data_IF_252119972577
#
_entry.id   IF_252119972577
#
_cell.length_a   1.000
_cell.length_b   1.000
_cell.length_c   1.000
_cell.angle_alpha   90.00
_cell.angle_beta   90.00
_cell.angle_gamma   90.00
#
_symmetry.space_group_name_H-M   'P 1'
#
loop_
_entity.id
_entity.type
_entity.pdbx_description
1 polymer ?
#
# COMPACT_ATOMS: atom_id res chain seq x y z
N UNK A 1 -8.00 34.97 12.25
CA UNK A 1 -6.70 35.39 10.92
C UNK A 1 -5.76 34.78 12.19
N UNK A 2 -5.45 33.40 11.73
CA UNK A 2 -3.83 33.09 11.98
C UNK A 2 -3.19 32.26 10.98
N UNK A 3 -2.27 33.27 10.01
CA UNK A 3 -1.81 32.89 9.07
C UNK A 3 -0.61 31.31 9.60
N UNK A 4 -0.83 30.49 8.79
CA UNK A 4 0.36 29.69 8.84
C UNK A 4 1.36 29.60 8.29
N UNK A 5 2.80 30.02 7.95
CA UNK A 5 3.82 30.79 7.42
C UNK A 5 4.53 28.78 7.58
N UNK A 6 4.58 28.47 6.40
CA UNK A 6 5.65 27.25 6.00
C UNK A 6 7.09 27.53 6.78
N UNK A 7 7.26 25.81 7.64
CA UNK A 7 8.21 25.65 8.32
C UNK A 7 7.84 24.22 9.10
N UNK A 8 8.35 23.12 8.38
CA UNK A 8 8.05 21.51 9.08
C UNK A 8 6.27 22.13 9.99
N UNK A 9 5.07 20.92 9.81
CA UNK A 9 4.80 20.65 10.52
C UNK A 9 5.26 19.74 11.89
N UNK A 10 5.26 20.79 12.76
CA UNK A 10 5.66 20.04 14.25
C UNK A 10 4.52 19.63 14.55
N UNK A 11 4.75 18.18 14.37
CA UNK A 11 3.86 17.28 15.39
C UNK A 11 3.69 17.59 17.16
N UNK A 12 3.39 18.53 17.60
CA UNK A 12 3.08 18.94 18.89
C UNK A 12 1.55 18.73 19.49
N UNK A 13 1.18 17.88 18.82
CA UNK A 13 -0.07 17.13 19.57
C UNK A 13 0.37 16.26 20.29
N UNK A 14 0.09 16.17 21.95
CA UNK A 14 0.28 14.93 22.63
C UNK A 14 -0.05 13.80 22.90
N UNK A 15 -1.68 13.88 21.64
CA UNK A 15 -1.99 12.37 21.06
C UNK A 15 -1.48 11.74 20.04
N UNK A 16 0.00 12.11 19.52
CA UNK A 16 0.27 11.37 18.11
C UNK A 16 1.26 11.14 18.79
N UNK A 17 1.23 9.86 19.58
CA UNK A 17 2.24 9.09 20.17
C UNK A 17 2.88 7.74 19.12
N UNK A 18 1.89 7.73 18.37
CA UNK A 18 2.67 6.64 17.49
C UNK A 18 2.63 6.65 15.74
N UNK A 19 3.08 6.00 14.55
CA UNK A 19 3.13 5.92 13.72
C UNK A 19 1.86 5.85 13.05
N UNK A 20 0.86 4.61 13.63
CA UNK A 20 -0.44 4.40 13.59
C UNK A 20 -1.22 5.65 13.89
N UNK A 21 -1.39 6.32 14.80
CA UNK A 21 -2.02 8.12 14.95
C UNK A 21 -1.48 8.74 14.39
N UNK A 22 -0.33 9.08 13.67
CA UNK A 22 0.52 9.74 12.46
C UNK A 22 -0.59 9.08 11.23
N UNK A 23 -0.43 8.45 10.86
CA UNK A 23 -1.98 7.93 9.28
C UNK A 23 -2.91 7.97 9.89
N UNK A 24 -3.36 7.26 11.18
CA UNK A 24 -4.79 8.03 11.85
C UNK A 24 -5.14 9.21 11.00
N UNK A 25 -4.69 10.18 11.79
CA UNK A 25 -3.87 12.05 11.38
C UNK A 25 -4.57 12.19 9.73
N UNK A 26 -3.48 11.32 8.88
CA UNK A 26 -3.71 11.73 7.78
C UNK A 26 -4.75 11.03 6.60
N UNK A 27 -5.38 9.89 7.37
CA UNK A 27 -6.89 9.24 6.63
C UNK A 27 -7.80 9.93 7.01
N UNK A 28 -7.83 11.19 7.37
CA UNK A 28 -9.07 11.99 7.66
C UNK A 28 -8.94 13.41 6.20
N UNK A 29 -7.53 12.98 5.90
CA UNK A 29 -7.54 14.15 4.90
C UNK A 29 -7.77 13.42 3.42
N UNK A 30 -8.07 12.05 3.00
CA UNK A 30 -8.32 11.28 2.03
C UNK A 30 -9.45 11.74 1.44
N UNK A 31 -9.63 12.09 0.67
CA UNK A 31 -10.40 12.85 -0.80
C UNK A 31 -11.63 11.71 -0.56
N UNK A 32 -12.63 12.00 -0.29
CA UNK A 32 -14.30 11.46 -0.11
C UNK A 32 -14.26 11.37 -1.22
N UNK A 33 -15.75 10.58 -1.24
CA UNK A 33 -16.99 10.63 -2.45
C UNK A 33 -17.40 11.33 -3.02
N UNK A 34 -17.21 11.37 -4.54
CA UNK A 34 -17.79 12.49 -5.13
C UNK A 34 -16.91 13.71 -5.12
N UNK A 35 -15.80 13.80 -4.80
CA UNK A 35 -15.26 15.10 -4.06
C UNK A 35 -14.67 15.91 -5.76
N UNK A 36 -14.34 14.99 -6.73
CA UNK A 36 -14.01 15.49 -8.10
C UNK A 36 -15.27 15.29 -8.59
N UNK A 37 -15.33 16.44 -9.74
CA UNK A 37 -15.73 16.07 -10.86
C UNK A 37 -14.63 16.16 -12.31
N UNK A 38 -15.07 15.89 -13.34
CA UNK A 38 -14.15 15.71 -14.49
C UNK A 38 -13.22 17.37 -14.52
N UNK A 39 -13.32 18.45 -14.56
CA UNK A 39 -12.61 19.31 -14.58
C UNK A 39 -11.91 19.23 -13.11
N UNK A 40 -12.72 19.31 -11.48
CA UNK A 40 -11.33 19.55 -10.34
C UNK A 40 -10.55 17.81 -10.00
N UNK A 41 -11.02 16.68 -11.26
CA UNK A 41 -10.34 15.52 -11.37
C UNK A 41 -9.26 16.06 -12.43
N UNK A 42 -9.30 16.40 -13.07
CA UNK A 42 -7.95 16.92 -14.26
C UNK A 42 -6.78 17.76 -13.93
N UNK A 43 -7.52 18.77 -12.72
CA UNK A 43 -7.03 19.52 -12.32
C UNK A 43 -5.68 18.82 -11.11
N UNK A 44 -6.45 17.69 -10.16
CA UNK A 44 -6.11 16.89 -9.38
C UNK A 44 -5.29 15.86 -9.81
N UNK A 45 -4.89 15.97 -10.85
CA UNK A 45 -3.81 14.84 -11.61
C UNK A 45 -2.28 15.54 -12.17
N UNK A 46 -1.36 14.97 -11.63
CA UNK A 46 -0.52 15.48 -11.60
C UNK A 46 0.23 15.53 -13.08
N UNK A 47 0.70 16.81 -13.83
CA UNK A 47 1.44 17.00 -14.77
C UNK A 47 2.63 15.93 -14.85
N UNK A 48 2.97 15.69 -16.16
CA UNK A 48 4.01 15.09 -16.10
C UNK A 48 5.47 15.08 -15.36
N UNK A 49 5.82 16.69 -15.10
CA UNK A 49 6.74 16.86 -14.74
C UNK A 49 6.49 16.57 -13.33
N UNK A 50 5.28 16.70 -12.49
CA UNK A 50 4.74 16.73 -10.95
C UNK A 50 5.12 15.46 -10.84
N UNK A 51 4.57 14.51 -11.73
CA UNK A 51 4.94 13.12 -11.55
C UNK A 51 6.08 12.23 -11.77
N UNK A 52 7.14 12.71 -12.32
CA UNK A 52 8.09 12.47 -12.55
C UNK A 52 8.88 12.85 -10.93
N UNK A 53 8.83 14.73 -10.72
CA UNK A 53 9.02 14.89 -9.49
C UNK A 53 8.72 14.52 -8.40
N UNK A 54 7.43 13.80 -7.98
CA UNK A 54 6.72 13.00 -6.98
C UNK A 54 7.60 11.41 -6.99
N UNK A 55 7.91 11.26 -8.07
CA UNK A 55 8.20 9.77 -8.46
C UNK A 55 9.79 9.65 -8.06
N UNK A 56 10.35 10.65 -8.04
CA UNK A 56 12.13 10.69 -7.84
C UNK A 56 12.28 10.93 -6.33
N UNK A 57 11.14 11.84 -6.00
CA UNK A 57 11.48 11.96 -4.19
C UNK A 57 10.77 10.89 -3.45
N UNK A 58 10.26 9.91 -4.01
CA UNK A 58 9.95 8.65 -3.23
C UNK A 58 11.03 7.45 -3.81
N UNK A 59 12.00 7.90 -4.47
CA UNK A 59 13.12 7.03 -5.15
C UNK A 59 14.17 7.39 -4.02
N UNK A 60 14.20 8.85 -3.93
CA UNK A 60 15.32 9.44 -2.77
C UNK A 60 15.28 8.62 -1.50
N UNK A 61 13.81 9.20 -0.97
CA UNK A 61 13.64 8.64 0.39
C UNK A 61 13.50 6.99 0.24
N UNK A 62 13.59 6.25 -0.35
CA UNK A 62 14.41 4.79 -0.37
C UNK A 62 15.79 4.86 -0.09
N UNK A 63 16.39 5.49 -0.18
CA UNK A 63 18.26 5.76 -0.06
C UNK A 63 18.05 6.44 1.06
N UNK A 64 16.99 7.00 2.22
CA UNK A 64 17.48 7.66 3.17
C UNK A 64 18.32 6.58 4.14
N UNK A 65 19.10 7.13 4.89
CA UNK A 65 19.88 6.15 5.86
C UNK A 65 20.34 7.63 7.45
N UNK A 66 19.23 7.64 8.01
CA UNK A 66 19.53 8.48 9.21
C UNK A 66 18.96 9.84 8.99
N UNK A 67 18.69 10.28 8.12
CA UNK A 67 18.49 11.54 8.08
C UNK A 67 17.18 12.12 6.29
N UNK A 68 16.28 12.21 6.84
CA UNK A 68 15.00 12.96 6.09
C UNK A 68 15.14 14.12 5.47
N UNK A 69 16.01 15.11 5.80
CA UNK A 69 16.48 16.54 5.56
C UNK A 69 17.33 16.51 3.98
N UNK A 70 17.99 15.34 4.04
CA UNK A 70 18.79 14.68 2.28
C UNK A 70 18.27 14.93 1.35
N UNK A 71 16.56 14.72 0.98
CA UNK A 71 15.79 14.12 0.23
C UNK A 71 15.17 15.56 0.35
N UNK A 72 15.80 16.39 -0.86
CA UNK A 72 14.85 18.13 -1.19
C UNK A 72 13.51 17.63 -2.03
N UNK A 73 12.36 18.13 -0.92
CA UNK A 73 11.05 18.17 -2.50
C UNK A 73 11.26 19.55 -3.52
N UNK A 74 11.66 18.86 -4.61
CA UNK A 74 11.57 19.95 -5.89
C UNK A 74 10.76 21.07 -5.75
N UNK A 75 11.24 22.08 -6.33
CA UNK A 75 9.96 23.50 -6.22
C UNK A 75 8.60 22.98 -7.20
N UNK A 76 8.50 22.00 -8.10
CA UNK A 76 7.07 21.90 -8.92
C UNK A 76 6.34 21.75 -7.33
N UNK A 77 6.76 20.82 -6.52
CA UNK A 77 5.91 20.00 -5.60
C UNK A 77 6.17 20.74 -4.40
N UNK A 78 6.70 22.20 -3.89
CA UNK A 78 7.09 22.68 -2.75
C UNK A 78 5.28 23.11 -2.45
N UNK A 79 4.62 23.56 -3.03
CA UNK A 79 3.51 23.83 -2.44
C UNK A 79 2.18 22.94 -2.53
N UNK A 80 2.67 21.83 -2.92
CA UNK A 80 1.94 20.44 -2.37
C UNK A 80 1.99 19.25 -1.70
N UNK A 81 3.36 18.83 -1.48
CA UNK A 81 3.90 18.09 -0.87
C UNK A 81 5.17 18.41 0.35
N UNK A 82 5.48 17.86 1.19
CA UNK A 82 6.41 18.05 2.04
C UNK A 82 7.18 16.54 2.51
N UNK A 83 8.64 16.52 2.72
CA UNK A 83 9.19 15.49 3.83
C UNK A 83 9.38 15.83 5.00
N UNK A 84 8.52 15.15 5.60
CA UNK A 84 8.71 15.29 7.26
C UNK A 84 9.42 14.25 8.25
N UNK A 85 10.21 14.44 9.20
CA UNK A 85 10.77 13.68 9.89
C UNK A 85 9.73 13.56 11.47
N UNK A 86 9.46 12.24 11.47
CA UNK A 86 8.40 11.88 12.36
C UNK A 86 9.25 10.86 13.58
N UNK A 87 8.77 11.57 14.71
CA UNK A 87 10.14 10.50 16.08
C UNK A 87 8.90 9.70 16.85
N UNK A 88 9.00 8.50 17.19
CA UNK A 88 8.10 8.05 17.92
C UNK A 88 9.58 7.61 18.98
N UNK A 89 8.93 7.92 20.54
CA UNK A 89 9.71 7.55 21.56
C UNK A 89 8.91 6.89 22.84
N UNK A 90 9.52 5.85 22.39
CA UNK A 90 9.00 4.77 23.65
C UNK A 90 10.06 4.95 24.70
N UNK A 91 10.02 4.95 25.80
CA UNK A 91 11.06 4.75 27.39
C UNK A 91 11.56 4.12 26.96
N UNK A 92 11.97 3.00 26.36
CA UNK A 92 13.80 2.05 25.50
C UNK A 92 13.92 2.58 24.48
N UNK A 93 13.13 2.94 23.59
CA UNK A 93 13.19 3.18 22.21
C UNK A 93 13.21 4.71 21.25
N UNK A 94 14.03 5.05 20.68
CA UNK A 94 13.34 5.67 19.24
C UNK A 94 13.22 5.77 17.70
N UNK A 95 12.35 5.05 17.21
CA UNK A 95 12.41 5.37 16.28
C UNK A 95 11.89 6.37 15.65
N UNK A 96 12.41 6.78 13.94
CA UNK A 96 12.32 7.59 13.19
C UNK A 96 11.73 7.52 11.81
N UNK A 97 11.21 8.25 11.60
CA UNK A 97 10.29 8.26 9.93
C UNK A 97 10.30 9.34 8.86
N UNK A 98 10.47 8.80 7.64
CA UNK A 98 10.96 10.08 6.36
C UNK A 98 9.27 9.74 6.38
N UNK A 99 8.48 10.64 6.53
CA UNK A 99 7.09 10.99 5.56
C UNK A 99 6.85 12.14 4.46
N UNK A 100 6.69 11.05 2.93
CA UNK A 100 6.35 12.14 1.61
C UNK A 100 4.41 12.20 2.15
N UNK A 101 4.30 13.59 2.39
CA UNK A 101 2.71 13.86 2.42
C UNK A 101 2.22 15.18 2.17
N UNK A 102 0.90 14.94 1.39
CA UNK A 102 0.12 16.09 0.75
C UNK A 102 0.11 17.28 2.08
N UNK A 103 0.49 18.46 1.48
CA UNK A 103 0.59 19.74 2.50
C UNK A 103 -1.04 20.75 2.11
N UNK A 104 -1.64 20.61 0.83
CA UNK A 104 -2.68 21.19 0.48
C UNK A 104 -4.04 20.66 0.77
N UNK A 105 -4.99 21.38 1.42
CA UNK A 105 -5.87 21.02 1.73
C UNK A 105 -7.09 21.67 1.37
N UNK A 106 -8.14 21.14 0.98
CA UNK A 106 -9.60 22.26 1.07
C UNK A 106 -9.95 22.63 2.36
N UNK A 107 -9.92 23.87 2.87
CA UNK A 107 -10.40 24.68 3.88
C UNK A 107 -12.21 23.75 4.10
N UNK A 108 -12.86 23.62 2.96
CA UNK A 108 -14.21 23.57 3.42
C UNK A 108 -14.68 22.28 3.50
N UNK A 109 -14.06 21.05 2.88
CA UNK A 109 -14.18 20.15 3.23
C UNK A 109 -13.46 19.07 4.21
N UNK A 110 -12.05 20.08 4.23
CA UNK A 110 -11.03 18.93 5.05
C UNK A 110 -10.40 18.09 4.21
N UNK A 111 -10.62 18.26 2.99
CA UNK A 111 -9.73 16.99 2.37
C UNK A 111 -8.85 17.06 1.65
N UNK A 112 -7.68 16.56 1.28
CA UNK A 112 -6.32 16.89 0.09
C UNK A 112 -7.14 17.35 -1.10
N UNK A 113 -6.36 18.10 -1.85
CA UNK A 113 -6.51 18.78 -2.79
C UNK A 113 -6.28 17.94 -3.94
N UNK A 114 -4.84 17.28 -4.00
CA UNK A 114 -4.29 16.17 -4.93
C UNK A 114 -5.14 14.52 -4.54
N UNK A 115 -4.74 14.47 -3.27
CA UNK A 115 -5.29 12.81 -3.09
C UNK A 115 -4.01 11.91 -3.71
N UNK A 116 -2.97 12.02 -3.99
CA UNK A 116 -1.90 11.02 -4.75
C UNK A 116 -1.10 10.65 -3.83
N UNK A 117 -1.73 10.67 -2.67
CA UNK A 117 -1.11 9.47 -1.67
C UNK A 117 0.29 9.94 -0.56
N UNK A 118 0.57 8.94 0.37
CA UNK A 118 1.47 9.34 1.47
C UNK A 118 2.83 8.13 1.04
N UNK A 119 3.84 8.43 0.86
CA UNK A 119 5.04 7.79 1.20
C UNK A 119 5.76 7.46 2.53
N UNK A 120 6.15 6.29 2.91
CA UNK A 120 6.95 6.65 4.18
C UNK A 120 7.80 5.60 4.26
N UNK A 121 9.09 5.57 4.62
CA UNK A 121 10.16 4.99 4.86
C UNK A 121 11.00 5.42 6.63
N UNK A 122 11.55 4.09 6.68
CA UNK A 122 12.36 4.43 7.74
C UNK A 122 13.61 5.25 7.94
N UNK A 123 13.73 5.98 9.17
CA UNK A 123 14.40 7.16 8.36
C UNK A 123 16.17 6.58 8.96
N UNK A 124 15.99 5.19 10.31
CA UNK A 124 17.41 4.85 10.53
C UNK A 124 17.08 3.34 10.37
N UNK A 125 17.09 2.95 9.20
CA UNK A 125 16.25 1.30 9.07
C UNK A 125 17.17 0.27 9.59
N UNK A 126 16.77 -0.16 10.75
CA UNK A 126 16.94 -1.47 11.78
C UNK A 126 18.23 -2.38 10.75
N UNK A 127 19.69 -2.66 10.57
CA UNK A 127 20.51 -3.30 9.83
C UNK A 127 20.37 -4.90 10.67
N UNK A 128 19.84 -5.65 9.35
CA UNK A 128 19.60 -5.97 8.61
C UNK A 128 17.81 -5.64 8.05
N UNK A 129 17.70 -4.75 7.60
CA UNK A 129 16.38 -4.55 6.71
C UNK A 129 15.72 -5.32 6.00
N UNK A 130 13.94 -5.66 6.10
CA UNK A 130 13.48 -6.79 5.18
C UNK A 130 13.00 -6.03 4.14
N UNK A 131 12.89 -6.65 2.61
CA UNK A 131 12.38 -5.76 1.64
C UNK A 131 11.07 -5.89 1.67
N UNK A 132 10.43 -5.94 2.74
CA UNK A 132 9.04 -5.48 2.84
C UNK A 132 8.16 -4.75 2.10
N UNK A 133 7.56 -4.12 1.60
CA UNK A 133 6.73 -3.14 1.18
C UNK A 133 5.43 -3.08 0.98
N UNK A 134 4.83 -2.47 2.16
CA UNK A 134 3.14 -2.31 2.77
C UNK A 134 2.74 -1.47 2.12
N UNK A 135 1.59 -1.61 1.54
CA UNK A 135 0.75 -0.64 0.72
C UNK A 135 -0.84 -0.82 1.15
N UNK A 136 -1.62 0.59 1.30
CA UNK A 136 -3.24 0.06 1.36
C UNK A 136 -3.93 1.10 0.43
N UNK A 137 -4.33 0.67 -0.33
CA UNK A 137 -4.57 1.38 -1.73
C UNK A 137 -6.07 1.97 -1.65
N UNK A 138 -6.96 1.34 -0.82
CA UNK A 138 -8.87 1.62 -0.53
C UNK A 138 -8.64 2.29 0.53
N UNK A 139 -8.19 3.35 1.81
CA UNK A 139 -7.92 4.20 2.55
C UNK A 139 -9.76 4.13 2.91
N UNK A 140 -10.14 4.19 4.08
CA UNK A 140 -11.19 4.41 4.41
C UNK A 140 -12.55 3.57 3.88
N UNK A 141 -12.54 2.97 2.66
CA UNK A 141 -13.84 1.81 2.37
C UNK A 141 -12.80 0.63 2.89
N UNK A 142 -11.95 0.50 2.91
CA UNK A 142 -11.36 -1.18 3.44
C UNK A 142 -11.21 -0.93 4.96
N UNK A 143 -10.93 0.17 5.59
CA UNK A 143 -11.14 0.77 7.09
C UNK A 143 -10.13 -0.04 7.75
N UNK A 144 -9.05 0.59 8.55
CA UNK A 144 -8.09 0.40 9.20
C UNK A 144 -7.12 -0.10 8.50
N UNK A 145 -6.80 -0.49 7.11
CA UNK A 145 -5.80 -0.89 6.71
C UNK A 145 -5.13 -0.26 6.74
N UNK A 146 -4.97 1.50 6.57
CA UNK A 146 -3.83 2.38 6.49
C UNK A 146 -2.90 1.93 7.86
N UNK A 147 -3.96 2.23 9.02
CA UNK A 147 -3.47 1.44 10.62
C UNK A 147 -2.29 0.40 10.26
N UNK A 148 -2.91 -0.63 9.69
CA UNK A 148 -2.21 -1.86 10.00
C UNK A 148 -1.38 -1.87 9.19
N UNK A 149 -1.20 -1.27 7.45
CA UNK A 149 -0.07 -1.30 6.61
C UNK A 149 0.89 -0.64 7.53
N UNK A 150 1.04 0.48 8.47
CA UNK A 150 1.92 1.31 9.29
C UNK A 150 2.14 0.95 10.06
N UNK A 151 1.21 -0.31 10.87
CA UNK A 151 1.89 -0.99 12.23
C UNK A 151 2.89 -2.14 11.75
N UNK A 152 2.45 -2.57 10.35
CA UNK A 152 3.50 -4.55 10.15
C UNK A 152 4.96 -3.43 9.37
N UNK A 153 4.53 -2.24 8.86
CA UNK A 153 5.74 -1.68 8.00
C UNK A 153 6.79 -1.17 9.26
N UNK A 154 6.11 -1.06 10.54
CA UNK A 154 7.11 -0.66 11.75
C UNK A 154 7.85 -1.68 12.30
N UNK A 155 6.80 -2.80 12.51
CA UNK A 155 7.09 -3.63 13.53
C UNK A 155 7.82 -4.93 12.60
N UNK A 156 7.81 -4.57 11.84
CA UNK A 156 8.72 -5.96 10.56
C UNK A 156 9.87 -5.57 9.86
N UNK A 157 10.27 -4.19 10.31
CA UNK A 157 11.38 -3.55 10.27
C UNK A 157 11.48 -3.81 8.43
N UNK A 158 10.12 -3.04 8.03
CA UNK A 158 10.01 -3.04 6.42
C UNK A 158 10.63 -1.92 5.99
N UNK A 159 10.65 -2.23 4.91
CA UNK A 159 11.64 -1.21 3.61
C UNK A 159 10.48 0.60 3.10
N UNK A 160 9.38 0.28 2.78
CA UNK A 160 8.28 1.31 2.85
C UNK A 160 7.02 0.86 2.59
N UNK A 161 6.31 1.88 3.32
CA UNK A 161 4.98 2.31 3.46
C UNK A 161 4.30 2.92 2.42
N UNK A 162 3.09 2.47 1.91
CA UNK A 162 2.42 3.72 0.72
C UNK A 162 0.76 3.90 0.91
N UNK A 163 0.35 4.24 0.70
CA UNK A 163 -1.14 4.63 1.12
C UNK A 163 -2.02 5.92 -0.03
N UNK A 164 -2.97 5.23 -0.32
CA UNK A 164 -3.43 6.26 -1.30
C UNK A 164 -3.84 7.52 -0.66
N UNK A 165 -4.26 8.39 -1.49
CA UNK A 165 -4.82 9.85 -0.88
C UNK A 165 -6.20 9.89 -1.01
N UNK A 166 -6.46 8.94 -1.85
CA UNK A 166 -8.25 9.36 -2.57
C UNK A 166 -8.47 7.97 -2.06
N UNK A 167 -10.29 7.94 -2.25
CA UNK A 167 -10.83 6.94 -2.05
C UNK A 167 -11.38 6.33 -3.41
N UNK A 168 -11.73 5.07 -3.77
CA UNK A 168 -11.96 4.49 -5.00
C UNK A 168 -12.72 5.24 -5.73
N UNK A 169 -14.15 5.63 -5.28
CA UNK A 169 -14.99 6.46 -5.52
C UNK A 169 -15.07 8.23 -5.06
N UNK A 170 -13.31 8.37 -5.45
CA UNK A 170 -13.78 10.18 -5.06
C UNK A 170 -13.64 10.52 -6.66
N UNK A 171 -13.68 9.97 -7.65
CA UNK A 171 -14.31 10.44 -8.85
C UNK A 171 -15.30 8.94 -9.14
N UNK A 172 -17.00 9.62 -9.64
CA UNK A 172 -17.28 8.43 -9.92
C UNK A 172 -17.51 7.93 -11.93
N UNK A 173 -16.24 8.81 -12.07
CA UNK A 173 -15.89 8.54 -13.90
C UNK A 173 -15.19 7.00 -13.73
N UNK A 174 -15.65 6.49 -14.76
CA UNK A 174 -15.70 5.03 -15.21
C UNK A 174 -14.24 4.94 -15.75
N UNK A 175 -13.19 3.95 -14.73
CA UNK A 175 -11.52 3.85 -15.52
C UNK A 175 -12.09 3.39 -17.07
N UNK A 176 -10.76 3.93 -18.11
CA UNK A 176 -10.48 3.33 -19.28
C UNK A 176 -9.50 2.03 -19.00
N UNK A 177 -9.07 1.72 -17.95
CA UNK A 177 -8.03 0.34 -17.91
C UNK A 177 -8.90 -0.77 -17.35
N UNK A 178 -9.04 -1.26 -16.19
CA UNK A 178 -9.95 -2.19 -15.81
C UNK A 178 -11.03 -2.28 -16.04
N UNK A 179 -12.58 -2.31 -16.59
CA UNK A 179 -13.67 -1.28 -17.07
C UNK A 179 -14.50 -1.71 -15.92
N UNK A 180 -14.49 -3.23 -15.42
CA UNK A 180 -15.78 -3.65 -14.81
C UNK A 180 -15.01 -4.74 -13.93
N UNK A 181 -15.51 -4.74 -12.60
CA UNK A 181 -15.22 -6.27 -11.45
C UNK A 181 -16.25 -7.34 -11.98
N UNK A 182 -15.78 -7.97 -11.05
CA UNK A 182 -16.01 -9.83 -11.37
C UNK A 182 -17.75 -9.94 -10.98
N UNK A 183 -18.30 -8.69 -10.88
CA UNK A 183 -20.45 -8.39 -10.25
C UNK A 183 -20.38 -7.97 -11.91
N UNK A 184 -19.85 -7.00 -12.13
CA UNK A 184 -20.29 -6.79 -13.75
C UNK A 184 -19.98 -5.16 -13.23
N UNK A 185 -20.24 -4.56 -12.25
CA UNK A 185 -19.67 -2.99 -11.72
C UNK A 185 -18.57 -2.54 -12.52
N UNK A 186 -19.02 -1.32 -12.25
CA UNK A 186 -17.64 -0.03 -13.06
C UNK A 186 -16.31 -0.16 -11.95
N UNK A 187 -15.12 -0.20 -12.41
CA UNK A 187 -13.67 0.38 -11.41
C UNK A 187 -14.02 1.51 -11.80
N UNK A 188 -13.98 2.74 -11.05
CA UNK A 188 -13.46 4.12 -11.33
C UNK A 188 -11.88 4.62 -11.93
N UNK A 189 -12.14 5.52 -12.49
CA UNK A 189 -10.63 6.13 -12.86
C UNK A 189 -10.05 6.65 -10.91
N UNK A 190 -10.66 6.91 -9.83
CA UNK A 190 -9.81 6.97 -8.81
C UNK A 190 -9.83 5.94 -8.06
N UNK A 191 -9.54 4.52 -8.52
CA UNK A 191 -9.52 3.37 -8.12
C UNK A 191 -7.76 2.90 -7.78
N UNK A 192 -7.04 3.11 -7.23
CA UNK A 192 -5.38 3.05 -7.11
C UNK A 192 -4.87 1.41 -7.27
N UNK A 193 -5.93 0.55 -7.15
CA UNK A 193 -5.33 -0.75 -7.74
C UNK A 193 -6.10 -1.08 -9.24
N UNK A 194 -6.80 -0.24 -9.48
CA UNK A 194 -8.00 -0.84 -11.18
C UNK A 194 -7.24 0.21 -12.52
N UNK A 195 -6.84 1.08 -11.82
CA UNK A 195 -6.24 2.51 -12.92
C UNK A 195 -4.71 2.34 -13.03
N UNK A 196 -4.15 2.64 -13.90
CA UNK A 196 -2.73 2.87 -14.25
C UNK A 196 -2.56 3.87 -14.24
N UNK A 197 -3.33 4.95 -14.28
CA UNK A 197 -2.99 6.28 -14.54
C UNK A 197 -3.20 6.70 -12.85
N UNK A 198 -3.50 6.23 -11.88
CA UNK A 198 -3.32 6.67 -10.82
C UNK A 198 -1.59 6.93 -10.32
N UNK A 199 -2.02 7.86 -9.28
CA UNK A 199 -0.29 8.21 -8.73
C UNK A 199 0.46 7.20 -7.56
N UNK A 200 -0.70 6.12 -7.21
CA UNK A 200 -0.21 5.44 -6.52
C UNK A 200 0.24 3.99 -6.92
N UNK A 201 -0.11 4.14 -8.55
CA UNK A 201 0.66 2.83 -9.56
C UNK A 201 1.62 3.74 -9.80
N UNK A 202 2.02 4.60 -10.19
CA UNK A 202 3.09 5.33 -10.47
C UNK A 202 4.01 5.37 -8.81
N UNK A 203 3.90 5.30 -8.10
CA UNK A 203 4.84 5.08 -6.93
C UNK A 203 5.30 3.51 -6.45
N UNK A 204 4.15 3.16 -6.74
CA UNK A 204 4.23 0.93 -6.64
C UNK A 204 5.69 0.82 -7.52
N UNK A 205 5.42 1.57 -8.56
CA UNK A 205 6.26 0.72 -10.08
C UNK A 205 7.82 1.36 -9.28
N UNK A 206 7.76 2.64 -8.94
CA UNK A 206 9.04 3.50 -8.56
C UNK A 206 9.54 2.57 -7.60
N UNK A 207 8.65 2.15 -6.38
CA UNK A 207 9.46 1.25 -5.33
C UNK A 207 9.60 0.10 -5.89
N UNK A 208 9.42 -0.50 -6.74
CA UNK A 208 9.42 -2.19 -7.53
C UNK A 208 11.04 -1.96 -8.19
N UNK A 209 10.78 -0.72 -9.44
CA UNK A 209 12.10 -0.50 -9.78
C UNK A 209 13.19 0.03 -9.10
N UNK A 210 13.53 0.30 -7.96
CA UNK A 210 14.34 0.59 -7.01
C UNK A 210 14.95 -0.61 -6.68
N UNK A 211 13.74 -1.51 -5.95
CA UNK A 211 14.01 -3.19 -5.47
C UNK A 211 14.96 -4.05 -6.07
N UNK A 212 14.39 -3.68 -7.74
CA UNK A 212 15.29 -4.43 -9.14
C UNK A 212 16.33 -4.10 -9.13
N UNK A 213 16.72 -2.47 -8.53
CA UNK A 213 18.08 -2.15 -9.09
C UNK A 213 19.08 -2.44 -7.69
N UNK A 214 18.65 -2.69 -6.63
CA UNK A 214 18.88 -3.02 -5.40
C UNK A 214 19.20 -4.32 -5.18
N UNK A 215 18.61 -5.01 -6.12
CA UNK A 215 19.43 -6.44 -5.70
C UNK A 215 18.48 -7.71 -5.89
N UNK A 216 16.89 -7.20 -6.18
CA UNK A 216 16.22 -7.61 -6.40
C UNK A 216 14.80 -8.52 -5.68
N UNK A 217 13.64 -8.79 -5.65
CA UNK A 217 13.01 -9.47 -4.38
C UNK A 217 12.67 -10.72 -4.75
N UNK A 218 14.16 -10.81 -3.28
CA UNK A 218 13.88 -12.39 -3.19
C UNK A 218 13.21 -12.88 -2.42
N UNK A 219 12.24 -13.85 -2.48
CA UNK A 219 11.65 -14.73 -2.02
C UNK A 219 11.17 -14.84 -0.39
N UNK A 220 13.07 -15.06 0.06
CA UNK A 220 13.13 -15.23 1.65
C UNK A 220 12.93 -13.99 2.53
N UNK A 221 13.35 -12.33 1.54
CA UNK A 221 12.86 -11.45 2.40
C UNK A 221 12.21 -10.06 2.17
N UNK A 222 11.93 -10.34 0.74
CA UNK A 222 11.23 -9.55 -0.15
C UNK A 222 9.56 -9.95 -0.54
N UNK A 223 8.75 -8.89 -0.35
CA UNK A 223 7.38 -8.67 -1.02
C UNK A 223 6.78 -7.64 -1.12
N UNK A 224 5.92 -7.53 -2.18
CA UNK A 224 4.69 -6.05 -1.94
C UNK A 224 3.47 -7.16 -1.96
N UNK A 225 3.24 -6.60 -0.09
CA UNK A 225 2.27 -6.47 0.46
C UNK A 225 0.93 -5.30 0.41
N UNK A 226 -0.41 -5.97 -0.15
CA UNK A 226 -1.22 -4.67 -0.55
C UNK A 226 -2.51 -5.47 0.73
N UNK A 227 -2.61 -4.61 1.59
CA UNK A 227 -3.75 -4.56 2.46
C UNK A 227 -5.24 -4.52 2.62
N UNK A 228 -5.81 -5.41 1.83
CA UNK A 228 -7.35 -4.85 1.82
C UNK A 228 -8.52 -5.51 2.89
N UNK A 229 -9.45 -5.00 2.53
CA UNK A 229 -10.52 -4.84 3.40
C UNK A 229 -11.78 -5.70 2.69
N UNK A 230 -12.53 -6.51 2.75
CA UNK A 230 -13.80 -7.47 2.61
C UNK A 230 -15.16 -6.90 3.41
N UNK A 231 -16.56 -6.61 3.00
CA UNK A 231 -17.63 -6.90 3.72
C UNK A 231 -17.62 -7.90 4.15
N UNK A 232 -18.62 -8.38 5.49
CA UNK A 232 -19.01 -9.37 6.19
C UNK A 232 -19.52 -10.64 5.42
N UNK A 233 -20.29 -10.22 4.43
CA UNK A 233 -21.10 -10.63 3.31
C UNK A 233 -19.86 -11.45 2.61
N UNK A 234 -18.77 -10.96 2.30
CA UNK A 234 -17.96 -11.11 0.97
C UNK A 234 -17.31 -12.14 1.49
N UNK A 235 -16.81 -13.83 1.17
CA UNK A 235 -16.04 -14.47 1.50
C UNK A 235 -15.61 -14.89 2.53
N UNK A 236 -17.47 -14.69 3.40
CA UNK A 236 -17.36 -15.08 4.71
C UNK A 236 -16.90 -16.01 5.45
N UNK A 237 -16.44 -17.44 4.78
CA UNK A 237 -15.70 -18.13 5.33
C UNK A 237 -14.68 -18.17 5.62
N UNK A 238 -13.68 -17.19 5.25
CA UNK A 238 -12.44 -16.61 5.56
C UNK A 238 -12.17 -15.55 6.37
N UNK A 239 -11.63 -15.59 7.56
CA UNK A 239 -10.71 -14.39 8.40
C UNK A 239 -10.35 -13.83 7.26
N UNK A 240 -9.32 -13.96 6.78
CA UNK A 240 -8.19 -13.56 5.69
C UNK A 240 -8.20 -14.58 4.60
N UNK A 241 -8.20 -13.35 3.56
CA UNK A 241 -7.68 -14.91 2.49
C UNK A 241 -6.69 -13.85 1.32
N UNK A 242 -5.40 -14.76 0.74
CA UNK A 242 -4.32 -14.03 0.37
C UNK A 242 -4.27 -14.84 -1.43
N UNK A 243 -3.49 -13.91 -2.13
CA UNK A 243 -3.65 -14.45 -3.46
C UNK A 243 -2.66 -13.40 -3.84
N UNK A 244 -1.83 -14.10 -5.03
CA UNK A 244 -0.87 -13.16 -6.05
C UNK A 244 -1.30 -12.76 -7.00
N UNK A 245 -2.68 -12.49 -7.36
CA UNK A 245 -3.29 -11.78 -8.88
C UNK A 245 -3.56 -12.85 -9.89
N UNK A 246 -3.29 -14.42 -9.39
CA UNK A 246 -3.70 -15.28 -10.26
C UNK A 246 -5.14 -15.51 -9.92
N UNK A 247 -5.74 -16.33 -11.35
CA UNK A 247 -7.38 -16.72 -11.09
C UNK A 247 -7.49 -17.98 -10.74
N UNK A 248 -8.50 -18.54 -10.96
CA UNK A 248 -8.97 -19.68 -10.61
C UNK A 248 -9.01 -20.60 -12.07
N UNK A 249 -8.49 -20.89 -12.74
CA UNK A 249 -8.24 -21.76 -13.53
C UNK A 249 -7.31 -23.03 -13.04
N UNK A 250 -6.80 -24.04 -13.62
CA UNK A 250 -6.58 -25.32 -13.36
C UNK A 250 -5.24 -25.01 -12.77
N UNK A 251 -4.59 -24.52 -13.79
CA UNK A 251 -3.28 -23.81 -13.40
C UNK A 251 -2.72 -22.76 -12.11
N UNK A 252 -3.70 -21.83 -12.63
CA UNK A 252 -3.35 -20.93 -11.45
C UNK A 252 -3.92 -21.66 -10.04
N UNK A 253 -4.55 -22.86 -9.76
CA UNK A 253 -5.00 -23.39 -8.37
C UNK A 253 -3.25 -24.17 -8.40
N UNK A 254 -3.17 -24.98 -9.29
CA UNK A 254 -1.99 -25.81 -9.36
C UNK A 254 -0.80 -25.06 -8.69
N UNK A 255 -0.32 -23.69 -9.19
CA UNK A 255 0.40 -22.93 -8.59
C UNK A 255 0.59 -22.89 -7.28
N UNK A 256 -1.00 -22.51 -6.57
CA UNK A 256 -0.97 -22.67 -5.21
C UNK A 256 -0.71 -23.53 -4.28
N UNK A 257 -1.27 -24.88 -4.67
CA UNK A 257 -0.77 -26.55 -4.25
C UNK A 257 0.65 -26.70 -4.75
N UNK A 258 1.64 -25.96 -5.59
CA UNK A 258 2.71 -26.80 -5.76
C UNK A 258 3.75 -26.48 -4.62
N UNK A 259 4.80 -27.24 -4.20
CA UNK A 259 5.35 -27.93 -3.20
C UNK A 259 6.93 -26.57 -3.67
N UNK A 260 6.82 -26.22 -4.76
CA UNK A 260 7.64 -24.71 -5.00
C UNK A 260 7.49 -23.38 -3.52
N UNK A 261 8.45 -23.39 -2.73
CA UNK A 261 8.50 -22.04 -1.74
C UNK A 261 8.30 -20.91 -2.76
N UNK A 262 7.32 -20.27 -2.27
CA UNK A 262 6.63 -18.67 -2.79
C UNK A 262 6.55 -17.85 -0.88
N UNK A 263 7.16 -16.67 -1.37
CA UNK A 263 6.66 -15.92 -0.04
C UNK A 263 4.93 -15.83 0.58
N UNK A 264 3.97 -16.03 -0.51
CA UNK A 264 2.69 -15.75 -0.05
C UNK A 264 2.21 -17.72 1.20
N UNK A 265 2.65 -18.28 0.55
CA UNK A 265 2.86 -19.86 0.62
C UNK A 265 3.21 -20.04 2.46
N UNK A 266 4.42 -19.52 2.34
CA UNK A 266 4.98 -19.27 3.46
C UNK A 266 4.56 -18.19 4.64
N UNK A 267 4.02 -17.09 4.27
CA UNK A 267 2.95 -16.57 4.95
C UNK A 267 2.00 -17.04 5.66
N UNK A 268 1.04 -17.75 4.67
CA UNK A 268 -0.38 -18.46 5.02
C UNK A 268 0.37 -19.50 5.87
N UNK A 269 1.22 -20.31 5.92
CA UNK A 269 1.72 -21.49 6.81
C UNK A 269 2.27 -20.96 8.19
N UNK A 270 3.10 -19.76 8.06
CA UNK A 270 3.22 -18.98 9.13
C UNK A 270 1.69 -18.34 10.08
N UNK A 271 1.25 -18.01 9.05
CA UNK A 271 0.05 -16.98 9.37
C UNK A 271 -0.81 -18.33 10.75
N UNK A 272 -0.94 -19.64 10.08
CA UNK A 272 -1.93 -20.39 10.42
C UNK A 272 -1.66 -20.59 11.88
N UNK A 273 0.08 -20.79 12.30
CA UNK A 273 0.87 -21.13 13.41
C UNK A 273 0.21 -20.02 14.48
N UNK A 274 0.20 -18.57 13.62
CA UNK A 274 -0.23 -17.43 14.99
C UNK A 274 -1.46 -17.51 15.21
N UNK A 275 -2.70 -17.69 14.31
CA UNK A 275 -3.57 -17.40 13.90
C UNK A 275 -4.31 -18.69 14.14
N UNK A 276 -4.04 -19.77 15.35
CA UNK A 276 -4.93 -21.17 15.39
C UNK A 276 -6.20 -21.32 15.24
N UNK A 277 -7.09 -20.10 15.43
CA UNK A 277 -8.68 -20.23 15.23
C UNK A 277 -8.81 -19.26 14.09
N UNK A 278 -8.02 -18.62 13.07
CA UNK A 278 -8.93 -18.62 12.33
C UNK A 278 -8.76 -18.85 10.57
N UNK A 279 -9.35 -18.46 9.88
CA UNK A 279 -9.51 -19.64 8.48
C UNK A 279 -8.66 -18.45 7.23
N UNK A 280 -7.41 -18.96 7.41
CA UNK A 280 -6.36 -17.95 6.33
C UNK A 280 -6.27 -18.86 5.55
N UNK A 281 -6.73 -18.49 4.11
CA UNK A 281 -7.07 -19.11 2.74
C UNK A 281 -5.98 -18.37 1.64
N UNK A 282 -5.93 -19.42 1.03
CA UNK A 282 -5.28 -19.43 -0.62
C UNK A 282 -6.09 -19.49 -1.41
N UNK A 283 -6.25 -19.35 -2.70
CA UNK A 283 -7.05 -19.57 -3.75
C UNK A 283 -7.62 -21.26 -3.94
N UNK A 284 -6.57 -22.11 -3.35
CA UNK A 284 -6.89 -23.30 -3.13
C UNK A 284 -7.30 -23.76 -2.73
N UNK A 285 -7.81 -23.04 -1.30
CA UNK A 285 -8.37 -23.93 0.02
C UNK A 285 -9.77 -23.21 0.17
N UNK A 286 -9.90 -21.90 -0.53
CA UNK A 286 -11.43 -21.06 -0.79
C UNK A 286 -11.80 -21.13 -1.76
N UNK A 287 -13.30 -21.45 -1.98
CA UNK A 287 -13.86 -20.63 -3.05
C UNK A 287 -13.83 -18.79 -3.56
N UNK A 288 -13.09 -18.20 -2.80
CA UNK A 288 -13.60 -16.85 -2.34
C UNK A 288 -12.71 -16.33 -3.68
N UNK A 289 -13.05 -15.32 -4.52
CA UNK A 289 -13.15 -15.03 -5.96
C UNK A 289 -12.22 -13.53 -5.55
N UNK A 290 -12.00 -13.04 -4.43
CA UNK A 290 -10.90 -11.58 -4.60
C UNK A 290 -9.56 -12.04 -4.66
N UNK A 291 -9.01 -12.55 -6.02
CA UNK A 291 -7.96 -13.35 -6.42
C UNK A 291 -7.13 -11.98 -6.87
N UNK A 292 -6.95 -10.55 -6.74
CA UNK A 292 -6.58 -9.54 -6.96
C UNK A 292 -5.94 -9.78 -8.74
N UNK A 293 -6.68 -10.44 -9.56
CA UNK A 293 -6.61 -10.75 -10.97
C UNK A 293 -6.68 -9.48 -11.72
N UNK A 294 -7.33 -8.34 -11.40
CA UNK A 294 -7.53 -6.80 -12.20
C UNK A 294 -6.61 -6.06 -11.76
N UNK A 295 -5.52 -6.56 -10.17
CA UNK A 295 -4.91 -5.50 -9.66
C UNK A 295 -4.13 -5.34 -11.08
N UNK A 296 -3.20 -3.56 -10.80
CA UNK A 296 -2.71 -3.57 -11.84
C UNK A 296 -1.30 -3.83 -11.97
N UNK A 297 -1.14 -3.26 -10.15
CA UNK A 297 0.22 -3.50 -9.65
C UNK A 297 0.78 -5.19 -9.84
N UNK A 298 -0.39 -5.64 -9.30
CA UNK A 298 -0.34 -7.07 -9.08
C UNK A 298 0.34 -7.61 -10.32
N UNK A 299 -0.52 -7.53 -11.18
CA UNK A 299 -0.20 -7.62 -13.16
C UNK A 299 1.19 -7.74 -13.53
N UNK A 300 1.62 -5.99 -13.48
CA UNK A 300 3.25 -5.76 -13.41
C UNK A 300 3.95 -6.37 -12.42
N UNK A 301 3.47 -7.16 -11.54
CA UNK A 301 4.79 -7.62 -10.40
C UNK A 301 4.99 -9.33 -11.08
N UNK A 302 3.72 -9.90 -11.62
CA UNK A 302 3.86 -11.35 -12.22
C UNK A 302 3.71 -10.77 -14.38
N UNK A 303 4.93 -10.26 -14.05
CA UNK A 303 5.38 -10.18 -15.29
C UNK A 303 4.30 -9.49 -17.16
N UNK A 304 3.60 -8.90 -16.52
CA UNK A 304 2.93 -8.20 -17.63
C UNK A 304 3.44 -6.85 -17.77
N UNK A 305 3.69 -6.59 -18.95
CA UNK A 305 4.30 -5.27 -19.38
C UNK A 305 2.89 -4.00 -19.52
N UNK A 306 3.76 -2.68 -18.52
CA UNK A 306 2.88 -2.09 -18.18
C UNK A 306 1.76 -1.23 -19.56
N UNK A 307 1.96 -1.67 -20.75
CA UNK A 307 0.99 -0.98 -21.36
C UNK A 307 -0.13 -1.90 -21.65
N UNK A 308 -0.30 -3.18 -21.08
CA UNK A 308 -0.84 -4.26 -21.20
C UNK A 308 -1.54 -4.52 -19.57
N UNK A 309 -1.01 -3.87 -18.55
CA UNK A 309 -1.15 -4.29 -17.25
C UNK A 309 -2.95 -3.91 -17.02
N UNK A 310 -3.55 -3.34 -17.99
CA UNK A 310 -5.04 -2.87 -18.53
C UNK A 310 -5.74 -4.06 -18.87
N UNK A 311 -5.26 -4.69 -19.46
CA UNK A 311 -5.95 -5.94 -20.40
C UNK A 311 -5.79 -7.29 -20.65
N UNK A 312 -4.14 -7.57 -19.66
CA UNK A 312 -3.92 -8.65 -19.74
C UNK A 312 -3.72 -9.38 -18.14
N UNK A 313 -4.53 -10.57 -18.13
CA UNK A 313 -3.96 -11.06 -16.53
C UNK A 313 -2.84 -11.78 -16.91
N UNK A 314 -2.65 -12.30 -15.42
CA UNK A 314 -0.80 -13.04 -15.05
C UNK A 314 -1.52 -14.46 -15.50
N UNK A 315 -0.17 -15.40 -15.91
CA UNK A 315 -0.48 -16.83 -15.84
C UNK A 315 0.69 -17.43 -14.97
N UNK A 316 0.17 -18.45 -14.44
CA UNK A 316 1.07 -19.24 -13.76
C UNK A 316 2.79 -19.58 -14.14
N UNK A 317 2.46 -19.72 -15.25
CA UNK A 317 4.48 -19.30 -15.51
C UNK A 317 5.11 -18.56 -15.04
N UNK A 318 4.52 -17.33 -15.19
CA UNK A 318 5.64 -15.80 -14.50
C UNK A 318 5.29 -15.28 -13.58
N UNK A 319 4.59 -16.04 -12.48
CA UNK A 319 4.68 -15.80 -11.21
C UNK A 319 5.32 -16.11 -10.14
N UNK A 320 6.21 -15.35 -9.44
CA UNK A 320 6.98 -15.33 -8.22
C UNK A 320 6.33 -15.76 -7.13
N UNK A 321 5.28 -15.09 -6.82
CA UNK A 321 4.54 -14.74 -5.00
C UNK A 321 4.71 -14.15 -4.35
N UNK A 322 5.92 -12.57 -5.14
CA UNK A 322 5.98 -11.41 -4.39
C UNK A 322 4.80 -10.57 -4.47
N UNK A 323 3.54 -10.37 -5.44
CA UNK A 323 2.41 -10.15 -5.01
C UNK A 323 2.10 -10.84 -3.49
N UNK A 324 1.56 -9.78 -2.68
CA UNK A 324 0.43 -10.65 -1.86
C UNK A 324 -0.57 -9.71 -1.51
N UNK A 325 -1.63 -9.84 -2.07
CA UNK A 325 -2.95 -9.50 -1.87
C UNK A 325 -3.52 -10.33 -0.44
N UNK A 326 -4.01 -9.22 0.38
CA UNK A 326 -4.39 -9.73 1.55
C UNK A 326 -5.83 -9.26 2.02
N UNK A 327 -6.86 -9.82 1.74
CA UNK A 327 -8.64 -9.66 1.99
C UNK A 327 -8.99 -9.97 3.11
N UNK A 328 -9.48 -9.16 4.62
CA UNK A 328 -9.45 -9.51 5.22
C UNK A 328 -10.98 -8.97 5.85
N UNK A 329 -11.58 -9.56 7.41
CA UNK A 329 -12.26 -9.05 8.23
C UNK A 329 -12.06 -8.34 8.44
N UNK A 330 -13.13 -7.29 9.07
CA UNK A 330 -12.74 -5.86 10.21
C UNK A 330 -12.11 -6.36 11.15
N UNK A 331 -12.28 -7.81 11.92
CA UNK A 331 -11.45 -8.36 12.91
C UNK A 331 -10.19 -8.21 12.95
N UNK A 332 -10.18 -9.19 11.59
CA UNK A 332 -8.82 -9.43 11.31
C UNK A 332 -7.86 -8.07 11.60
N UNK A 333 -8.63 -6.94 11.05
CA UNK A 333 -7.27 -5.41 10.86
C UNK A 333 -7.55 -4.67 12.28
N UNK A 334 -8.28 -5.59 12.98
CA UNK A 334 -7.73 -4.62 14.44
C UNK A 334 -6.74 -4.19 15.08
N UNK A 335 -5.99 -3.22 15.68
CA UNK A 335 -5.09 -2.87 16.16
C UNK A 335 -4.53 -3.79 17.34
N UNK A 336 -6.02 -4.63 17.95
CA UNK A 336 -5.03 -6.15 18.90
C UNK A 336 -4.22 -7.37 18.40
N UNK A 337 -4.56 -7.29 16.92
CA UNK A 337 -3.76 -8.33 16.20
C UNK A 337 -2.45 -7.61 15.21
N UNK A 338 -2.24 -6.43 15.18
CA UNK A 338 -1.06 -6.15 14.96
C UNK A 338 0.37 -6.68 14.84
N UNK A 339 0.73 -7.22 16.40
CA UNK A 339 1.49 -7.94 16.84
C UNK A 339 1.39 -9.29 16.06
N UNK A 340 0.15 -9.92 16.19
CA UNK A 340 0.26 -11.37 15.69
C UNK A 340 0.71 -11.45 14.35
N UNK A 341 0.28 -10.28 13.64
CA UNK A 341 0.41 -10.33 11.93
C UNK A 341 2.24 -10.23 11.78
N UNK A 342 2.04 -8.89 12.45
CA UNK A 342 4.07 -8.83 12.59
C UNK A 342 4.68 -9.99 12.77
N UNK A 343 4.44 -10.62 14.04
CA UNK A 343 5.00 -12.26 14.11
C UNK A 343 5.31 -12.94 12.75
N UNK A 344 3.92 -13.60 12.12
CA UNK A 344 3.37 -14.11 10.86
C UNK A 344 4.21 -13.29 10.17
N UNK A 345 4.53 -12.31 9.42
CA UNK A 345 5.83 -11.41 8.49
C UNK A 345 7.02 -11.78 9.13
N UNK A 346 7.27 -11.62 10.70
CA UNK A 346 8.47 -11.98 10.87
C UNK A 346 9.05 -13.40 10.63
N UNK A 347 7.77 -14.12 11.37
CA UNK A 347 8.56 -16.27 10.49
C UNK A 347 8.74 -15.90 9.37
N UNK A 348 7.95 -15.40 8.69
CA UNK A 348 7.69 -16.10 7.21
C UNK A 348 8.97 -15.13 6.15
N UNK A 349 9.29 -13.83 6.54
CA UNK A 349 10.72 -13.48 6.07
C UNK A 349 11.87 -13.33 7.27
N UNK A 350 12.95 -13.64 6.74
CA UNK A 350 13.93 -13.88 7.22
C UNK A 350 14.67 -12.26 6.72
N UNK A 351 15.50 -11.87 7.99
CA UNK A 351 15.98 -10.69 8.32
C UNK A 351 17.55 -11.02 7.85
N UNK A 352 18.30 -9.95 6.83
CA UNK A 352 18.96 -10.53 5.35
C UNK A 352 21.04 -9.92 6.45
#
# INVERSE_FOLDING_TARGET
MSWWPSSVMRWRDSSLSTLEDIITCFDKFTVSFEFYNQTTYDAAQPTPSELTAWTDTIAALLNVDGNCTSVAVPSILQDIYSVSLYEETAPDSTRSFCILSETNFDAASGFYVRGWGLFAVQASPAQPARSLHFAAPHPVFDMKTPMQASALFKRTGAKSLLVAGRIRTASKEPTLCVQTDSEGGPYYKTDPAHDKNEPFFGAAKTIHAWQEDHGGCQAASCAFVQMHGKAASTCAGDTAFMSTGLGRSESSLAWYTSPADAPIKRLQSEALQVFTTWNISLPSDSSCGLTATTNVFGRLLNGIAEEDVCVRDADATTVSGEFIHIEQSIMARSSEFYDAWAEAFNRAFIQR
#
